data_IF_063596236203
#
_entry.id   IF_063596236203
#
_cell.length_a   1.000
_cell.length_b   1.000
_cell.length_c   1.000
_cell.angle_alpha   90.00
_cell.angle_beta   90.00
_cell.angle_gamma   90.00
#
_symmetry.space_group_name_H-M   'P 1'
#
loop_
_entity.id
_entity.type
_entity.pdbx_description
1 polymer ?
#
# COMPACT_ATOMS: atom_id res chain seq x y z
N UNK A 1 28.37 17.26 -69.78
CA UNK A 1 26.31 17.59 -69.51
C UNK A 1 26.35 16.06 -68.58
N UNK A 2 28.30 15.31 -68.30
CA UNK A 2 28.31 14.18 -67.97
C UNK A 2 28.43 13.89 -66.15
N UNK A 3 28.58 15.56 -65.81
CA UNK A 3 28.59 15.42 -64.21
C UNK A 3 27.21 15.33 -63.84
N UNK A 4 26.48 16.19 -64.06
CA UNK A 4 24.84 16.28 -63.67
C UNK A 4 24.64 15.09 -63.31
N UNK A 5 24.29 14.20 -64.70
CA UNK A 5 23.66 12.70 -64.47
C UNK A 5 24.38 12.05 -63.45
N UNK A 6 25.54 12.20 -62.75
CA UNK A 6 26.45 11.22 -62.17
C UNK A 6 25.36 11.80 -60.41
N UNK A 7 25.51 12.96 -60.33
CA UNK A 7 24.94 13.53 -59.15
C UNK A 7 23.47 13.12 -58.99
N UNK A 8 22.72 13.25 -60.06
CA UNK A 8 21.04 12.94 -59.68
C UNK A 8 21.22 11.39 -59.61
N UNK A 9 22.15 10.63 -59.91
CA UNK A 9 22.02 9.09 -59.83
C UNK A 9 22.57 8.86 -58.28
N UNK A 10 23.59 9.13 -57.58
CA UNK A 10 24.07 9.55 -56.58
C UNK A 10 22.79 10.19 -55.30
N UNK A 11 22.43 10.61 -55.79
CA UNK A 11 21.32 11.45 -54.82
C UNK A 11 20.24 10.38 -55.19
N UNK A 12 19.60 10.00 -55.91
CA UNK A 12 18.75 8.61 -55.86
C UNK A 12 18.66 7.58 -54.92
N UNK A 13 20.04 7.24 -55.27
CA UNK A 13 20.60 6.03 -54.72
C UNK A 13 20.60 6.65 -53.17
N UNK A 14 21.55 7.73 -52.70
CA UNK A 14 21.20 8.33 -51.66
C UNK A 14 19.74 7.94 -50.52
N UNK A 15 19.41 8.92 -51.29
CA UNK A 15 17.89 8.36 -51.14
C UNK A 15 16.93 7.71 -50.99
N UNK A 16 17.13 6.59 -51.39
CA UNK A 16 16.58 5.52 -52.00
C UNK A 16 16.93 4.60 -50.76
N UNK A 17 18.40 4.58 -50.37
CA UNK A 17 18.80 4.00 -49.41
C UNK A 17 18.64 4.15 -48.25
N UNK A 18 18.53 5.58 -47.77
CA UNK A 18 18.03 6.34 -46.94
C UNK A 18 16.03 5.86 -46.32
N UNK A 19 15.74 6.49 -47.77
CA UNK A 19 14.28 5.61 -47.55
C UNK A 19 13.93 3.86 -46.81
N UNK A 20 14.80 3.04 -47.50
CA UNK A 20 14.95 1.66 -47.04
C UNK A 20 15.33 1.53 -45.95
N UNK A 21 16.55 1.95 -45.22
CA UNK A 21 17.24 2.32 -43.48
C UNK A 21 15.39 2.78 -42.73
N UNK A 22 15.15 3.73 -42.95
CA UNK A 22 13.67 4.50 -42.56
C UNK A 22 12.57 3.40 -42.21
N UNK A 23 12.24 2.47 -44.04
CA UNK A 23 11.51 1.82 -43.38
C UNK A 23 11.53 0.79 -42.85
N UNK A 24 12.80 0.17 -42.30
CA UNK A 24 13.30 -0.96 -41.43
C UNK A 24 13.36 -0.71 -40.43
N UNK A 25 13.70 0.62 -40.10
CA UNK A 25 13.26 1.15 -38.34
C UNK A 25 12.12 0.87 -38.20
N UNK A 26 10.86 1.72 -38.98
CA UNK A 26 9.87 1.84 -38.35
C UNK A 26 8.94 0.13 -38.13
N UNK A 27 9.68 -0.71 -39.09
CA UNK A 27 9.41 -2.59 -39.05
C UNK A 27 9.89 -2.80 -37.25
N UNK A 28 11.23 -2.28 -36.84
CA UNK A 28 11.42 -3.38 -36.28
C UNK A 28 11.01 -2.40 -34.94
N UNK A 29 10.59 -1.17 -34.84
CA UNK A 29 10.02 -0.53 -33.40
C UNK A 29 8.59 -0.97 -33.07
N UNK A 30 8.08 -1.47 -34.58
CA UNK A 30 6.53 -2.14 -34.53
C UNK A 30 6.54 -3.13 -34.06
N UNK A 31 7.56 -4.13 -34.57
CA UNK A 31 7.99 -5.47 -34.00
C UNK A 31 8.17 -5.46 -32.74
N UNK A 32 9.26 -4.53 -32.21
CA UNK A 32 9.53 -4.25 -30.97
C UNK A 32 8.55 -4.15 -29.54
N UNK A 33 7.63 -3.45 -30.21
CA UNK A 33 6.01 -2.35 -29.44
C UNK A 33 5.25 -3.99 -29.56
N UNK A 34 5.18 -5.05 -30.39
CA UNK A 34 4.08 -5.65 -30.24
C UNK A 34 4.80 -6.92 -29.52
N UNK A 35 5.99 -7.38 -29.61
CA UNK A 35 6.46 -8.47 -28.72
C UNK A 35 6.69 -7.70 -27.21
N UNK A 36 6.28 -6.32 -26.54
CA UNK A 36 6.01 -6.10 -25.38
C UNK A 36 4.96 -6.29 -25.09
N UNK A 37 4.31 -5.90 -26.02
CA UNK A 37 2.44 -5.87 -25.66
C UNK A 37 2.22 -7.31 -25.41
N UNK A 38 3.30 -8.71 -26.37
CA UNK A 38 2.29 -10.10 -25.94
C UNK A 38 3.41 -10.39 -24.48
N UNK A 39 4.53 -10.12 -24.35
CA UNK A 39 5.01 -10.07 -22.85
C UNK A 39 4.27 -9.72 -22.30
N UNK A 40 3.31 -8.57 -21.82
CA UNK A 40 2.89 -7.71 -20.70
C UNK A 40 1.21 -8.48 -20.64
N UNK A 41 0.82 -8.77 -22.39
CA UNK A 41 -0.36 -9.98 -21.93
C UNK A 41 0.08 -11.13 -21.23
N UNK A 42 0.79 -11.76 -21.31
CA UNK A 42 1.28 -13.01 -21.03
C UNK A 42 1.73 -12.38 -19.49
N UNK A 43 2.09 -11.80 -19.14
CA UNK A 43 2.49 -11.00 -17.81
C UNK A 43 1.37 -11.21 -17.07
N UNK A 44 0.21 -10.67 -17.53
CA UNK A 44 -1.00 -10.33 -16.55
C UNK A 44 -1.67 -11.79 -16.70
N UNK A 45 -1.87 -12.34 -17.62
CA UNK A 45 -2.78 -13.81 -17.91
C UNK A 45 -1.79 -14.85 -16.56
N UNK A 46 -0.59 -14.70 -16.60
CA UNK A 46 -0.09 -15.47 -15.66
C UNK A 46 -0.01 -14.98 -14.48
N UNK A 47 -0.14 -13.41 -13.89
CA UNK A 47 -0.44 -13.11 -13.06
C UNK A 47 -1.74 -13.21 -12.66
N UNK A 48 -2.82 -13.35 -13.13
CA UNK A 48 -4.42 -13.03 -12.96
C UNK A 48 -4.51 -15.20 -12.56
N UNK A 49 -4.06 -15.79 -13.54
CA UNK A 49 -3.71 -17.08 -12.86
C UNK A 49 -3.63 -17.14 -11.22
N UNK A 50 -2.12 -17.10 -11.01
CA UNK A 50 -1.61 -16.80 -10.10
C UNK A 50 -2.41 -16.43 -8.92
N UNK A 51 -3.01 -15.37 -8.96
CA UNK A 51 -3.98 -14.59 -8.11
C UNK A 51 -5.31 -15.80 -7.76
N UNK A 52 -5.64 -16.03 -8.78
CA UNK A 52 -6.67 -17.01 -8.59
C UNK A 52 -6.59 -18.78 -7.90
N UNK A 53 -5.33 -18.91 -8.08
CA UNK A 53 -4.81 -19.89 -7.88
C UNK A 53 -4.61 -19.89 -6.20
N UNK A 54 -4.18 -18.64 -5.70
CA UNK A 54 -3.26 -18.37 -4.76
C UNK A 54 -5.06 -18.16 -3.43
N UNK A 55 -6.17 -17.34 -4.30
CA UNK A 55 -7.35 -16.88 -3.29
C UNK A 55 -7.86 -18.24 -3.42
N UNK A 56 -8.39 -19.37 -4.40
CA UNK A 56 -8.33 -20.55 -4.11
C UNK A 56 -7.73 -21.77 -3.35
N UNK A 57 -6.68 -21.30 -2.50
CA UNK A 57 -5.88 -22.18 -1.91
C UNK A 57 -4.73 -23.15 -2.81
N UNK A 58 -5.03 -23.50 -4.08
CA UNK A 58 -4.60 -23.95 -5.19
C UNK A 58 -3.18 -24.48 -4.89
N UNK A 59 -2.38 -23.63 -4.08
CA UNK A 59 -0.90 -23.29 -4.08
C UNK A 59 -0.28 -24.48 -2.58
N UNK A 60 0.15 -25.44 -2.25
CA UNK A 60 0.28 -25.85 -1.48
C UNK A 60 1.88 -25.51 -0.87
N UNK A 61 2.18 -24.54 -1.67
CA UNK A 61 3.38 -23.62 -1.12
C UNK A 61 3.26 -22.60 -0.08
N UNK A 62 1.88 -21.98 -0.58
CA UNK A 62 1.34 -20.82 -0.31
C UNK A 62 0.53 -20.85 0.64
N UNK A 63 0.04 -21.79 1.48
CA UNK A 63 -1.33 -21.71 2.23
C UNK A 63 -1.35 -20.73 3.32
N UNK A 64 -2.60 -20.18 3.33
CA UNK A 64 -3.09 -18.90 4.55
C UNK A 64 -4.03 -19.22 5.05
N UNK A 65 -4.13 -18.46 6.46
CA UNK A 65 -5.23 -18.86 7.17
C UNK A 65 -6.13 -17.62 7.00
N UNK A 66 -7.19 -17.63 7.47
CA UNK A 66 -8.31 -16.28 7.44
C UNK A 66 -8.34 -16.18 9.27
N UNK A 67 -8.28 -15.48 9.62
CA UNK A 67 -8.57 -15.71 11.21
C UNK A 67 -8.88 -13.98 12.04
N UNK A 68 -9.60 -13.99 12.69
CA UNK A 68 -10.35 -12.70 13.42
C UNK A 68 -9.58 -12.63 13.87
N UNK A 69 -8.69 -11.06 14.48
CA UNK A 69 -7.64 -10.18 15.06
C UNK A 69 -8.45 -10.30 16.66
N UNK A 70 -7.80 -10.99 17.73
CA UNK A 70 -8.17 -11.03 19.06
C UNK A 70 -8.42 -10.03 19.50
N UNK A 71 -8.91 -9.80 20.46
CA UNK A 71 -9.12 -8.30 21.15
C UNK A 71 -8.40 -7.37 21.95
N UNK A 72 -7.21 -8.36 21.87
CA UNK A 72 -5.92 -7.59 22.74
C UNK A 72 -5.16 -7.13 21.08
N UNK A 73 -5.23 -7.93 20.33
CA UNK A 73 -4.61 -7.27 18.61
C UNK A 73 -4.85 -6.21 17.96
N UNK A 74 -6.47 -6.17 17.93
CA UNK A 74 -7.41 -4.93 17.81
C UNK A 74 -7.04 -3.62 18.88
N UNK A 75 -6.91 -3.71 20.07
CA UNK A 75 -6.78 -2.33 21.14
C UNK A 75 -5.53 -2.17 20.80
N UNK A 76 -4.32 -3.21 20.98
CA UNK A 76 -3.01 -2.90 20.45
C UNK A 76 -2.32 -2.48 18.84
N UNK A 77 -3.31 -2.75 18.10
CA UNK A 77 -2.70 -2.70 17.04
C UNK A 77 -1.16 -3.67 17.10
N UNK A 78 -1.57 -4.27 17.21
CA UNK A 78 -0.05 -5.34 17.32
C UNK A 78 -0.59 -6.73 16.91
N UNK A 79 -0.02 -7.26 15.89
CA UNK A 79 0.36 -8.68 15.58
C UNK A 79 0.94 -10.04 16.91
N UNK A 80 0.04 -10.45 17.33
CA UNK A 80 0.62 -11.52 18.05
C UNK A 80 1.00 -12.56 17.44
N UNK A 81 2.05 -12.66 17.37
CA UNK A 81 2.50 -14.22 16.89
C UNK A 81 2.23 -15.31 18.08
N UNK A 82 0.49 -15.49 17.94
CA UNK A 82 0.83 -16.64 19.26
C UNK A 82 0.62 -17.42 18.57
N UNK A 83 1.99 -18.65 18.51
CA UNK A 83 2.17 -20.05 18.28
C UNK A 83 1.71 -20.51 18.63
N UNK A 84 0.14 -20.82 17.96
CA UNK A 84 -0.55 -21.38 18.38
C UNK A 84 -0.11 -22.92 18.27
N UNK A 85 -0.09 -23.32 19.24
CA UNK A 85 0.28 -25.23 20.02
C UNK A 85 1.45 -25.42 19.59
N UNK A 86 1.80 -26.63 20.16
CA UNK A 86 3.24 -27.74 19.41
C UNK A 86 3.03 -28.19 18.10
N UNK A 87 1.39 -27.71 17.44
CA UNK A 87 1.36 -28.90 16.24
C UNK A 87 1.34 -27.94 15.17
N UNK A 88 0.98 -26.65 14.97
CA UNK A 88 0.80 -26.13 13.37
C UNK A 88 1.92 -25.35 13.60
N UNK A 89 3.26 -25.25 14.40
CA UNK A 89 4.17 -24.05 14.19
C UNK A 89 5.37 -24.30 13.29
N UNK A 90 5.32 -25.24 12.58
CA UNK A 90 6.11 -25.63 11.75
C UNK A 90 5.87 -25.27 9.60
N UNK A 91 4.82 -25.06 9.93
CA UNK A 91 3.86 -25.10 8.11
C UNK A 91 3.44 -23.72 7.64
N UNK A 92 2.78 -22.45 8.94
CA UNK A 92 2.06 -21.78 7.39
C UNK A 92 2.45 -20.34 8.54
N UNK A 93 3.43 -19.84 7.26
CA UNK A 93 4.20 -18.34 7.62
C UNK A 93 3.01 -17.14 7.39
N UNK A 94 1.60 -17.69 6.60
CA UNK A 94 0.82 -16.49 6.05
C UNK A 94 -0.17 -16.60 6.66
N UNK A 95 -0.45 -15.34 7.44
CA UNK A 95 -2.19 -15.42 8.31
C UNK A 95 -2.36 -13.84 7.53
N UNK A 96 -4.24 -14.05 6.92
CA UNK A 96 -5.35 -12.88 6.74
C UNK A 96 -5.57 -12.37 7.99
N UNK A 97 -5.85 -11.42 8.36
CA UNK A 97 -7.19 -10.85 9.16
C UNK A 97 -8.31 -10.48 8.50
N UNK A 98 -9.78 -11.14 8.38
CA UNK A 98 -10.90 -10.34 8.22
C UNK A 98 -10.80 -9.09 8.89
N UNK A 99 -10.93 -7.75 8.23
CA UNK A 99 -11.38 -6.91 8.74
C UNK A 99 -12.87 -6.36 8.61
N UNK A 100 -12.66 -5.77 9.45
CA UNK A 100 -14.03 -6.06 9.99
C UNK A 100 -14.53 -4.26 10.10
N UNK A 101 -13.64 -3.34 10.04
CA UNK A 101 -13.28 -2.00 9.62
C UNK A 101 -13.13 -1.58 8.64
N UNK A 102 -14.00 -0.75 8.06
CA UNK A 102 -13.62 -0.19 6.93
C UNK A 102 -12.81 0.46 7.25
N UNK A 103 -11.57 0.73 6.21
CA UNK A 103 -10.68 1.81 6.17
C UNK A 103 -11.01 3.57 6.62
N UNK A 104 -11.47 4.14 6.10
CA UNK A 104 -12.19 5.09 6.35
C UNK A 104 -12.70 5.64 7.76
N UNK A 105 -13.33 4.80 8.62
CA UNK A 105 -13.34 4.57 9.97
C UNK A 105 -12.53 4.95 10.86
N UNK A 106 -11.72 4.33 10.99
CA UNK A 106 -10.30 4.56 11.28
C UNK A 106 -9.80 6.13 11.33
N UNK A 107 -9.87 6.76 10.57
CA UNK A 107 -9.55 7.54 10.60
C UNK A 107 -10.44 9.01 11.37
N UNK A 108 -11.90 8.77 11.23
CA UNK A 108 -12.77 9.85 11.54
C UNK A 108 -12.71 8.98 13.20
N UNK A 109 -12.18 7.93 13.80
CA UNK A 109 -11.97 7.79 15.57
C UNK A 109 -13.25 7.09 15.59
N UNK A 110 -14.55 6.45 14.66
CA UNK A 110 -15.31 5.71 15.01
C UNK A 110 -15.13 4.12 15.11
N UNK A 111 -14.69 4.22 16.46
CA UNK A 111 -14.40 2.49 16.82
C UNK A 111 -12.81 2.75 17.30
N UNK A 112 -12.33 3.94 17.61
CA UNK A 112 -11.19 3.67 18.45
C UNK A 112 -10.95 4.11 19.21
N UNK A 113 -12.06 5.01 20.13
CA UNK A 113 -12.72 5.09 21.35
C UNK A 113 -12.25 4.48 22.38
N UNK A 114 -12.12 3.03 22.38
CA UNK A 114 -11.48 2.17 23.60
C UNK A 114 -9.93 2.42 23.78
N UNK A 115 -9.33 2.20 22.11
CA UNK A 115 -7.99 2.47 22.60
C UNK A 115 -7.53 4.16 23.29
N UNK A 116 -7.91 4.92 23.26
CA UNK A 116 -8.00 6.03 23.60
C UNK A 116 -8.14 6.45 25.33
N UNK A 117 -9.65 5.83 25.56
CA UNK A 117 -9.88 5.25 26.69
C UNK A 117 -8.50 4.89 27.60
N UNK A 118 -8.17 3.73 27.01
CA UNK A 118 -6.82 2.59 27.42
C UNK A 118 -5.96 3.75 27.79
N UNK A 119 -5.17 4.33 26.37
CA UNK A 119 -4.28 5.66 26.99
C UNK A 119 -4.59 6.66 27.90
N UNK A 120 -5.70 7.12 28.16
CA UNK A 120 -5.77 7.70 29.03
C UNK A 120 -5.77 7.21 30.45
N UNK A 121 -6.10 6.02 30.60
CA UNK A 121 -6.03 5.30 31.80
C UNK A 121 -4.88 4.64 32.49
N UNK A 122 -3.71 4.11 30.88
CA UNK A 122 -2.42 4.00 31.56
C UNK A 122 -1.71 5.61 31.73
N UNK A 123 -1.96 6.14 30.88
CA UNK A 123 -1.39 8.02 31.40
C UNK A 123 -1.56 8.42 33.02
N UNK A 124 -2.70 8.55 33.56
CA UNK A 124 -3.36 8.63 34.91
C UNK A 124 -2.52 7.62 36.03
N UNK A 125 -2.74 5.83 35.40
CA UNK A 125 -2.29 5.45 36.20
C UNK A 125 -0.36 5.93 36.35
N UNK A 126 -0.07 5.62 35.16
CA UNK A 126 1.70 6.57 35.36
C UNK A 126 2.39 7.51 36.30
N UNK A 127 1.08 8.56 35.96
CA UNK A 127 1.61 9.51 36.41
C UNK A 127 1.07 10.06 38.28
N UNK A 128 -0.19 9.05 38.31
CA UNK A 128 -0.49 8.48 40.02
C UNK A 128 0.88 7.80 40.76
N UNK A 129 1.58 6.97 39.89
CA UNK A 129 2.33 6.10 40.26
C UNK A 129 3.58 7.20 40.57
N UNK A 130 4.09 7.92 39.83
CA UNK A 130 5.04 9.24 40.29
C UNK A 130 4.76 10.17 41.01
N UNK A 131 3.65 10.67 41.26
CA UNK A 131 3.52 11.26 42.00
C UNK A 131 2.69 11.49 43.68
N UNK A 132 1.75 9.81 43.67
CA UNK A 132 1.24 9.53 44.90
C UNK A 132 0.37 10.60 45.00
N UNK A 133 -0.29 11.29 44.51
CA UNK A 133 -1.55 12.00 44.61
C UNK A 133 -2.58 12.60 43.43
N UNK A 134 -3.68 12.12 43.86
CA UNK A 134 -4.33 11.84 42.75
C UNK A 134 -5.31 13.30 42.17
N UNK A 135 -5.40 14.06 42.68
CA UNK A 135 -5.59 15.30 42.61
C UNK A 135 -4.44 15.93 41.33
N UNK A 136 -3.33 15.93 41.52
CA UNK A 136 -2.39 16.59 40.79
C UNK A 136 -2.13 15.36 39.45
N UNK A 137 -2.07 14.11 39.91
CA UNK A 137 -2.33 13.18 38.49
C UNK A 137 -3.41 13.62 37.68
N UNK A 138 -4.52 13.84 37.95
CA UNK A 138 -5.67 14.10 37.16
C UNK A 138 -5.74 15.38 36.51
N UNK A 139 -4.83 16.48 36.99
CA UNK A 139 -4.79 17.58 36.52
C UNK A 139 -3.67 17.22 34.94
N UNK A 140 -2.51 16.56 35.51
CA UNK A 140 -1.73 16.83 34.54
C UNK A 140 -2.32 15.42 33.41
N UNK A 141 -2.34 14.48 33.65
CA UNK A 141 -2.98 13.83 32.76
C UNK A 141 -4.01 14.17 31.96
N UNK A 142 -5.04 15.44 32.21
CA UNK A 142 -6.06 16.13 31.47
C UNK A 142 -4.83 17.28 30.50
N UNK A 143 -3.73 17.73 31.26
CA UNK A 143 -2.64 18.55 30.34
C UNK A 143 -2.61 17.50 28.82
N UNK A 144 -1.92 16.50 29.23
CA UNK A 144 -1.92 15.50 27.98
C UNK A 144 -2.52 15.36 26.86
N UNK A 145 -4.11 14.80 27.44
CA UNK A 145 -4.74 14.75 26.85
C UNK A 145 -5.21 15.69 25.61
N UNK A 146 -5.39 16.62 26.72
CA UNK A 146 -5.54 18.52 25.20
C UNK A 146 -4.26 18.20 24.67
N UNK A 147 -3.03 18.27 24.94
CA UNK A 147 -1.86 18.10 24.16
C UNK A 147 -2.41 17.22 23.03
N UNK A 148 -2.73 15.94 23.28
CA UNK A 148 -2.75 15.19 22.25
C UNK A 148 -3.52 15.30 21.02
N UNK A 149 -4.73 15.73 21.50
CA UNK A 149 -6.06 16.09 20.73
C UNK A 149 -5.74 17.13 20.22
N UNK A 150 -4.45 18.44 20.45
CA UNK A 150 -4.22 19.16 19.52
C UNK A 150 -3.55 18.99 19.01
N UNK A 151 -2.17 18.13 18.83
CA UNK A 151 -1.39 17.37 17.79
C UNK A 151 -2.00 16.60 16.95
N UNK A 152 -2.93 16.03 17.33
CA UNK A 152 -4.08 15.23 16.33
C UNK A 152 -5.13 15.43 15.44
N UNK A 153 -5.68 16.61 15.98
CA UNK A 153 -6.53 17.18 14.60
C UNK A 153 -5.57 18.11 14.05
N UNK A 154 -4.02 18.59 14.25
CA UNK A 154 -3.07 19.32 13.41
C UNK A 154 -2.43 18.51 12.40
N UNK A 155 -2.28 17.06 12.80
CA UNK A 155 -1.60 16.50 11.92
C UNK A 155 -2.63 15.28 11.31
N UNK A 156 -3.56 15.34 11.72
CA UNK A 156 -5.06 14.57 11.06
C UNK A 156 -5.60 14.93 9.76
N UNK A 157 -5.67 16.21 9.78
CA UNK A 157 -6.05 17.26 8.73
C UNK A 157 -5.06 16.97 7.73
N UNK A 158 -3.85 17.45 8.03
CA UNK A 158 -2.41 17.33 7.10
C UNK A 158 -2.55 16.35 6.50
N UNK A 159 -2.63 14.89 6.97
CA UNK A 159 -2.21 13.96 6.43
C UNK A 159 -3.56 13.14 5.82
N UNK A 160 -4.94 13.20 5.97
CA UNK A 160 -6.24 13.10 5.70
C UNK A 160 -6.05 13.96 3.98
N UNK A 161 -5.88 15.06 4.07
CA UNK A 161 -6.21 15.75 2.54
C UNK A 161 -5.14 15.31 1.68
N UNK A 162 -3.78 14.87 2.09
CA UNK A 162 -2.38 14.84 1.42
C UNK A 162 -3.11 13.31 0.88
N UNK A 163 -2.94 12.28 2.02
CA UNK A 163 -3.06 10.91 1.28
C UNK A 163 -4.31 10.46 0.74
N UNK A 164 -5.49 10.78 0.81
CA UNK A 164 -6.26 10.21 0.80
C UNK A 164 -7.07 10.55 -0.54
N UNK A 165 -6.36 11.99 -1.27
CA UNK A 165 -7.10 12.40 -2.14
C UNK A 165 -8.58 12.28 -2.96
N UNK A 166 -9.33 12.66 -1.78
CA UNK A 166 -10.79 12.93 -1.17
C UNK A 166 -10.23 14.88 -1.19
N UNK A 167 -11.27 15.23 -2.24
CA UNK A 167 -11.64 16.75 -2.22
C UNK A 167 -11.64 17.21 -0.56
N UNK A 168 -11.35 18.23 -0.26
CA UNK A 168 -11.40 18.94 0.76
C UNK A 168 -12.91 19.20 1.15
N UNK A 169 -13.84 19.45 0.55
CA UNK A 169 -15.37 19.83 0.51
C UNK A 169 -16.15 18.54 0.90
N UNK A 170 -15.34 17.06 0.95
CA UNK A 170 -16.15 15.96 1.46
C UNK A 170 -15.63 15.61 2.72
N UNK A 171 -14.58 16.63 3.65
CA UNK A 171 -14.46 16.40 4.88
C UNK A 171 -14.79 17.13 5.80
N UNK A 172 -16.47 17.37 5.47
CA UNK A 172 -17.32 17.91 6.63
C UNK A 172 -17.20 16.92 7.74
#
# INVERSE_FOLDING_TARGET
MNSIFIEETYYWFYRFSKSNDDYARHRRARDNKEYFTDILLQSYQNLNKFLCAFIDHALPTHQYVIRNRYFLEKVFNFEFQVALGPDLTDTIDNFFFVDDEKVFTKILFYGQENSLIIWNMITFLCVDFVFSNYILATIITFIFDAIAVGLRNSLGRRNLSTKALVPRELLI
#
